data_IF_519399358791
#
_entry.id   IF_519399358791
#
_cell.length_a   1.000
_cell.length_b   1.000
_cell.length_c   1.000
_cell.angle_alpha   90.00
_cell.angle_beta   90.00
_cell.angle_gamma   90.00
#
_symmetry.space_group_name_H-M   'P 1'
#
loop_
_entity.id
_entity.type
_entity.pdbx_description
1 polymer ?
#
# COMPACT_ATOMS: atom_id res chain seq x y z
N UNK A 1 10.90 2.85 -2.55
CA UNK A 1 12.34 3.18 -1.00
C UNK A 1 11.89 5.04 -1.54
N UNK A 2 12.28 5.08 -0.88
CA UNK A 2 12.13 6.91 -0.58
C UNK A 2 14.08 7.04 -0.65
N UNK A 3 14.74 6.31 0.38
CA UNK A 3 16.10 6.04 0.39
C UNK A 3 17.06 4.72 0.43
N UNK A 4 17.58 4.47 0.13
CA UNK A 4 18.43 2.95 0.84
C UNK A 4 19.97 3.66 1.27
N UNK A 5 19.96 3.05 2.11
CA UNK A 5 20.96 2.67 3.20
C UNK A 5 21.98 2.60 2.40
N UNK A 6 23.16 2.91 3.05
CA UNK A 6 24.76 2.52 2.12
C UNK A 6 24.91 0.71 2.70
N UNK A 7 24.33 0.89 4.12
CA UNK A 7 24.37 -0.52 4.73
C UNK A 7 23.35 -1.25 5.20
N UNK A 8 22.28 -2.27 4.59
CA UNK A 8 21.35 -3.09 4.63
C UNK A 8 21.31 -3.99 5.67
N UNK A 9 21.12 -4.55 6.57
CA UNK A 9 21.19 -5.70 8.02
C UNK A 9 19.92 -6.55 7.61
N UNK A 10 18.77 -5.43 7.47
CA UNK A 10 17.05 -6.17 7.50
C UNK A 10 17.51 -7.23 5.92
N UNK A 11 16.71 -8.34 6.46
CA UNK A 11 16.70 -9.19 5.18
C UNK A 11 15.44 -8.87 3.82
N UNK A 12 15.84 -8.95 2.69
CA UNK A 12 14.76 -8.68 2.12
C UNK A 12 13.96 -9.94 1.51
N UNK A 13 12.62 -9.99 1.81
CA UNK A 13 11.54 -10.80 1.61
C UNK A 13 11.82 -11.93 0.56
N UNK A 14 12.25 -11.20 -1.06
CA UNK A 14 11.84 -11.50 -2.12
C UNK A 14 12.96 -11.74 -2.98
N UNK A 15 14.54 -12.18 -1.81
CA UNK A 15 15.68 -13.15 -2.63
C UNK A 15 15.91 -14.08 -1.18
N UNK A 16 16.31 -15.45 -2.34
CA UNK A 16 16.42 -16.33 -1.13
C UNK A 16 17.54 -15.97 0.17
N UNK A 17 18.78 -15.61 -0.66
CA UNK A 17 20.12 -14.67 0.31
C UNK A 17 19.52 -13.63 1.69
N UNK A 18 18.26 -13.28 1.15
CA UNK A 18 17.91 -12.23 1.77
C UNK A 18 18.38 -10.94 1.49
N UNK A 19 19.37 -10.76 0.76
CA UNK A 19 19.91 -9.53 -0.04
C UNK A 19 19.12 -8.90 -0.49
N UNK A 20 19.25 -7.42 -0.51
CA UNK A 20 18.48 -6.48 -1.19
C UNK A 20 19.60 -6.46 -2.17
N UNK A 21 19.74 -7.06 -3.77
CA UNK A 21 20.29 -6.96 -4.56
C UNK A 21 19.47 -5.39 -5.62
N UNK A 22 18.31 -4.67 -5.27
CA UNK A 22 17.74 -3.50 -5.71
C UNK A 22 18.90 -2.32 -5.57
N UNK A 23 18.96 -1.05 -7.00
CA UNK A 23 19.76 -0.67 -7.39
C UNK A 23 20.43 -0.25 -5.86
N UNK A 24 21.99 -0.42 -5.61
CA UNK A 24 22.68 0.06 -4.66
C UNK A 24 23.37 1.70 -4.91
N UNK A 25 23.05 2.33 -5.63
CA UNK A 25 23.14 3.52 -5.89
C UNK A 25 21.68 4.58 -5.00
N UNK A 26 20.68 3.59 -5.02
CA UNK A 26 19.64 4.57 -4.65
C UNK A 26 18.89 5.01 -5.61
N UNK A 27 18.69 4.70 -6.68
CA UNK A 27 18.42 5.81 -8.10
C UNK A 27 17.01 5.42 -8.51
N UNK A 28 15.69 5.88 -6.88
CA UNK A 28 14.37 5.65 -7.09
C UNK A 28 14.06 7.17 -7.23
N UNK A 29 12.98 7.25 -8.27
CA UNK A 29 11.92 8.51 -8.25
C UNK A 29 11.13 8.13 -6.51
N UNK A 30 10.55 9.24 -6.38
CA UNK A 30 10.03 9.62 -5.35
C UNK A 30 8.73 8.66 -5.64
N UNK A 31 8.09 8.22 -5.26
CA UNK A 31 6.97 7.50 -6.21
C UNK A 31 5.58 7.89 -6.51
N UNK A 32 5.02 8.76 -5.32
CA UNK A 32 4.22 9.69 -5.33
C UNK A 32 4.20 10.99 -6.16
N UNK A 33 5.23 11.39 -6.27
CA UNK A 33 5.87 12.57 -7.42
C UNK A 33 5.69 11.68 -8.68
N UNK A 34 6.53 10.66 -8.94
CA UNK A 34 6.12 9.99 -10.62
C UNK A 34 4.96 9.60 -10.95
N UNK A 35 4.18 9.27 -9.80
CA UNK A 35 2.96 9.16 -10.18
C UNK A 35 2.02 10.42 -10.44
N UNK A 36 2.17 11.57 -9.84
CA UNK A 36 1.63 12.60 -10.03
C UNK A 36 1.91 13.02 -11.55
N UNK A 37 3.60 12.84 -12.09
CA UNK A 37 3.60 13.19 -13.31
C UNK A 37 3.17 12.44 -14.85
N UNK A 38 3.21 10.89 -14.06
CA UNK A 38 2.33 10.24 -14.97
C UNK A 38 0.91 10.58 -15.26
N UNK A 39 0.17 10.61 -13.94
CA UNK A 39 -0.96 11.30 -13.96
C UNK A 39 -1.41 12.48 -15.40
N UNK A 40 -0.26 13.68 -15.27
CA UNK A 40 -0.56 14.48 -16.20
C UNK A 40 -0.51 14.18 -18.02
N UNK A 41 0.33 13.14 -18.05
CA UNK A 41 0.77 13.27 -19.56
C UNK A 41 0.59 11.49 -19.94
N UNK A 42 -0.55 10.89 -19.41
CA UNK A 42 -1.57 9.88 -19.87
C UNK A 42 -2.88 9.97 -19.63
N UNK A 43 -3.79 9.21 -20.41
CA UNK A 43 -5.43 9.79 -19.94
C UNK A 43 -6.35 8.38 -19.84
N UNK A 44 -5.50 7.33 -20.04
CA UNK A 44 -6.31 6.23 -19.83
C UNK A 44 -6.23 5.24 -18.83
N UNK A 45 -4.67 4.94 -18.90
CA UNK A 45 -4.29 3.87 -17.94
C UNK A 45 -4.44 3.99 -16.67
N UNK A 46 -4.58 3.21 -15.60
CA UNK A 46 -4.83 2.98 -14.16
C UNK A 46 -3.27 3.16 -13.32
N UNK A 47 -3.25 4.11 -12.41
CA UNK A 47 -2.09 4.43 -11.97
C UNK A 47 -1.95 3.47 -10.15
N UNK A 48 -0.73 2.83 -10.75
CA UNK A 48 -0.96 2.03 -9.37
C UNK A 48 0.54 1.82 -8.89
N UNK A 49 0.78 2.35 -7.71
CA UNK A 49 1.95 1.99 -6.98
C UNK A 49 1.98 0.78 -6.12
N UNK A 50 2.99 0.23 -6.09
CA UNK A 50 2.87 -0.95 -6.24
C UNK A 50 4.24 -1.99 -5.76
N UNK A 51 4.65 -1.33 -4.52
CA UNK A 51 3.28 -0.62 -3.23
C UNK A 51 3.93 0.78 -2.46
N UNK A 52 3.42 1.76 -2.42
CA UNK A 52 3.64 2.41 -1.66
C UNK A 52 3.77 2.02 -0.01
N UNK A 53 4.98 2.41 0.90
CA UNK A 53 5.10 1.71 1.85
C UNK A 53 4.31 3.11 3.30
N UNK A 54 3.53 2.86 3.79
CA UNK A 54 2.37 3.46 4.36
C UNK A 54 3.06 4.26 5.34
N UNK A 55 4.14 3.76 6.49
CA UNK A 55 4.79 4.10 7.32
C UNK A 55 5.81 5.11 7.27
N UNK A 56 5.75 5.66 5.82
CA UNK A 56 7.11 6.46 5.79
C UNK A 56 6.99 7.64 5.50
N UNK A 57 5.25 7.90 5.35
CA UNK A 57 5.25 9.59 5.06
C UNK A 57 4.06 9.76 6.53
N UNK A 58 4.08 11.03 6.58
CA UNK A 58 3.07 11.78 7.20
C UNK A 58 1.71 11.35 6.90
N UNK A 59 0.65 10.74 7.42
CA UNK A 59 -0.64 10.42 6.58
C UNK A 59 -1.62 11.55 6.19
N UNK A 60 -1.54 12.54 7.10
CA UNK A 60 -2.06 13.97 6.47
C UNK A 60 -1.92 14.20 5.02
N UNK A 61 -0.40 14.50 4.94
CA UNK A 61 -0.07 14.78 3.40
C UNK A 61 0.18 13.53 2.91
N UNK A 62 0.31 12.18 3.12
CA UNK A 62 0.28 11.25 1.88
C UNK A 62 -1.50 11.20 1.50
N UNK A 63 -2.28 11.28 2.46
CA UNK A 63 -3.88 11.70 2.16
C UNK A 63 -4.06 12.77 1.19
N UNK A 64 -3.11 13.87 0.88
CA UNK A 64 -3.04 14.68 0.41
C UNK A 64 -3.42 14.74 -1.08
N UNK A 65 -1.89 14.09 -1.18
CA UNK A 65 -1.01 13.87 -2.59
C UNK A 65 -1.98 13.10 -3.00
N UNK A 66 -2.30 11.73 -2.63
CA UNK A 66 -3.33 10.73 -2.89
C UNK A 66 -4.71 11.53 -3.51
N UNK A 67 -5.00 12.07 -2.60
CA UNK A 67 -6.23 12.77 -3.41
C UNK A 67 -5.85 13.88 -4.81
N UNK A 68 -4.94 14.43 -4.68
CA UNK A 68 -4.42 15.52 -5.74
C UNK A 68 -3.95 14.26 -6.76
N UNK A 69 -3.29 13.48 -6.53
CA UNK A 69 -3.22 12.18 -7.69
C UNK A 69 -4.73 11.87 -8.25
N UNK A 70 -5.23 11.90 -7.60
CA UNK A 70 -6.84 11.00 -8.01
C UNK A 70 -7.49 11.88 -8.99
N UNK A 71 -7.90 13.44 -8.20
CA UNK A 71 -8.31 14.24 -9.44
C UNK A 71 -7.47 14.52 -10.35
N UNK A 72 -6.14 14.97 -10.52
CA UNK A 72 -5.44 14.77 -11.34
C UNK A 72 -5.89 14.00 -12.83
N UNK A 73 -5.76 12.28 -12.51
CA UNK A 73 -5.73 11.52 -13.40
C UNK A 73 -7.31 11.50 -13.53
N UNK A 74 -8.60 11.97 -13.05
CA UNK A 74 -9.40 11.79 -13.21
C UNK A 74 -10.07 10.67 -12.85
N UNK A 75 -9.80 9.77 -11.58
CA UNK A 75 -10.22 8.84 -11.42
C UNK A 75 -8.83 7.57 -11.52
N UNK A 76 -7.98 7.74 -11.62
CA UNK A 76 -7.21 6.31 -11.97
C UNK A 76 -6.32 5.76 -11.11
N UNK A 77 -6.34 6.60 -10.10
CA UNK A 77 -5.61 6.09 -8.97
C UNK A 77 -6.30 4.88 -8.49
N UNK A 78 -5.14 3.87 -8.20
CA UNK A 78 -5.49 2.74 -6.97
C UNK A 78 -4.50 2.51 -6.21
N UNK A 79 -4.38 2.36 -5.12
CA UNK A 79 -3.79 2.65 -3.97
C UNK A 79 -3.09 0.95 -3.43
N UNK A 80 -2.36 0.79 -3.79
CA UNK A 80 -1.27 -0.18 -3.51
C UNK A 80 -0.48 0.24 -2.47
N UNK A 81 -0.51 -0.99 -1.29
CA UNK A 81 0.09 -0.74 0.09
C UNK A 81 1.11 -1.66 0.54
N UNK A 82 1.69 -0.90 1.09
CA UNK A 82 2.63 -2.45 2.02
C UNK A 82 3.28 -1.32 3.36
N UNK A 83 3.68 -2.39 4.05
CA UNK A 83 3.72 -2.11 5.67
C UNK A 83 5.49 -1.29 5.91
N UNK A 84 6.45 -2.39 4.80
CA UNK A 84 7.46 -1.37 4.54
C UNK A 84 8.42 -3.34 5.56
N UNK A 85 9.67 -3.56 4.91
CA UNK A 85 10.62 -5.02 5.31
C UNK A 85 12.17 -3.92 6.23
N UNK A 86 12.54 -2.57 5.84
CA UNK A 86 13.83 -1.87 5.66
C UNK A 86 13.70 -1.20 6.59
N UNK A 87 14.36 -1.66 7.66
CA UNK A 87 13.83 -1.00 9.24
C UNK A 87 15.01 0.24 9.28
N UNK A 88 16.39 0.41 8.37
CA UNK A 88 16.80 1.12 8.23
C UNK A 88 16.60 2.26 7.69
N UNK A 89 15.71 2.28 6.79
CA UNK A 89 14.88 3.17 6.13
C UNK A 89 13.67 3.85 6.65
N UNK A 90 13.01 3.00 7.75
CA UNK A 90 12.42 3.34 8.81
C UNK A 90 12.77 4.53 9.82
N UNK A 91 14.28 4.22 10.02
CA UNK A 91 14.67 4.86 10.99
C UNK A 91 15.49 6.47 10.43
N UNK A 92 15.85 5.96 9.35
CA UNK A 92 16.32 7.17 8.68
C UNK A 92 15.26 7.82 8.08
N UNK A 93 13.86 7.91 7.75
CA UNK A 93 13.08 8.79 7.95
C UNK A 93 12.48 9.28 9.20
N UNK A 94 12.77 8.91 10.27
CA UNK A 94 12.25 9.71 11.70
C UNK A 94 10.58 8.93 11.60
N UNK A 95 10.14 7.50 10.74
CA UNK A 95 9.16 7.08 10.98
C UNK A 95 8.53 6.10 12.49
N UNK A 96 7.49 6.01 12.52
CA UNK A 96 6.68 5.34 13.65
C UNK A 96 7.92 4.06 13.65
N UNK A 97 7.80 3.58 14.99
CA UNK A 97 8.70 2.32 15.23
C UNK A 97 8.63 0.85 14.30
N UNK A 98 9.67 0.59 13.67
CA UNK A 98 9.54 -0.37 12.77
C UNK A 98 8.42 -1.61 13.19
N UNK A 99 8.82 -2.12 14.61
CA UNK A 99 7.98 -3.48 14.95
C UNK A 99 6.32 -3.19 15.38
N UNK A 100 6.20 -1.87 15.38
CA UNK A 100 4.91 -1.07 15.50
C UNK A 100 4.06 -0.52 13.61
N UNK A 101 5.00 -1.29 12.79
CA UNK A 101 4.37 -0.99 10.98
C UNK A 101 2.91 -1.26 10.93
N UNK A 102 2.89 -2.43 10.80
CA UNK A 102 1.62 -2.48 11.09
C UNK A 102 0.59 -2.51 11.60
N UNK A 103 0.57 -1.96 12.51
CA UNK A 103 -0.48 -0.98 13.79
C UNK A 103 -0.75 -0.17 13.17
N UNK A 104 0.16 0.61 12.47
CA UNK A 104 0.48 2.44 12.16
C UNK A 104 -0.29 1.99 11.04
N UNK A 105 0.14 1.14 10.00
CA UNK A 105 -0.60 1.13 8.39
C UNK A 105 -1.84 1.26 8.79
N UNK A 106 -2.52 0.20 9.42
CA UNK A 106 -3.66 -0.08 9.89
C UNK A 106 -4.72 1.59 9.80
N UNK A 107 -3.91 2.23 11.31
CA UNK A 107 -4.56 3.20 11.73
C UNK A 107 -4.40 4.37 10.18
N UNK A 108 -3.20 4.21 10.04
CA UNK A 108 -3.14 5.64 8.55
C UNK A 108 -4.16 5.55 7.44
N UNK A 109 -4.20 4.13 7.04
CA UNK A 109 -5.30 3.26 5.99
C UNK A 109 -6.79 4.26 6.71
N UNK A 110 -7.25 3.99 7.89
CA UNK A 110 -8.45 3.99 8.65
C UNK A 110 -8.26 6.19 8.28
N UNK A 111 -7.23 6.63 8.88
CA UNK A 111 -7.55 8.47 8.77
C UNK A 111 -6.93 9.03 7.48
N UNK A 112 -6.41 7.89 6.19
CA UNK A 112 -6.59 8.17 5.03
C UNK A 112 -8.37 8.35 4.41
N UNK A 113 -9.18 7.58 4.99
CA UNK A 113 -10.48 7.45 4.39
C UNK A 113 -11.24 8.00 5.40
N UNK A 114 -11.09 8.59 6.64
CA UNK A 114 -11.70 9.50 7.06
C UNK A 114 -11.77 10.96 6.14
N UNK A 115 -9.98 11.34 6.16
CA UNK A 115 -9.92 12.76 5.12
C UNK A 115 -10.73 12.61 4.11
N UNK A 116 -11.19 11.38 3.58
CA UNK A 116 -11.20 11.29 2.00
C UNK A 116 -12.90 11.32 1.90
N UNK A 117 -13.37 10.80 2.42
CA UNK A 117 -15.15 10.77 2.92
C UNK A 117 -15.71 12.04 4.01
N UNK A 118 -15.09 12.28 5.38
CA UNK A 118 -15.97 12.92 6.03
C UNK A 118 -15.68 14.61 5.33
N UNK A 119 -16.49 15.47 5.77
CA UNK A 119 -16.92 16.71 5.36
C UNK A 119 -16.26 17.68 6.87
N UNK A 120 -16.09 16.93 7.62
CA UNK A 120 -15.57 17.78 9.06
C UNK A 120 -14.76 16.25 9.49
N UNK A 121 -13.55 16.30 8.74
CA UNK A 121 -12.53 14.68 9.77
C UNK A 121 -12.04 15.25 10.59
N UNK A 122 -12.34 14.15 11.31
CA UNK A 122 -11.83 14.33 12.87
C UNK A 122 -10.94 12.72 13.02
N UNK A 123 -9.94 12.26 13.59
CA UNK A 123 -9.28 11.27 13.85
C UNK A 123 -8.84 11.11 15.11
N UNK A 124 -8.99 10.57 15.94
CA UNK A 124 -7.97 9.96 17.48
C UNK A 124 -7.32 8.54 17.59
N UNK A 125 -6.49 8.75 16.82
CA UNK A 125 -5.25 7.23 17.07
C UNK A 125 -4.58 7.30 17.81
N UNK A 126 -3.73 6.25 17.92
CA UNK A 126 -2.48 6.44 19.02
C UNK A 126 -1.47 6.97 17.98
N UNK A 127 -1.12 7.14 16.59
CA UNK A 127 -0.12 7.21 15.89
C UNK A 127 -0.52 8.32 15.27
N UNK A 128 -1.69 8.69 15.24
CA UNK A 128 -1.96 9.92 14.45
C UNK A 128 -3.38 10.69 14.87
N UNK A 129 -3.15 11.86 15.29
CA UNK A 129 -4.54 12.90 15.73
C UNK A 129 -4.36 14.06 14.83
N UNK A 130 -6.07 14.42 14.54
CA UNK A 130 -6.36 15.33 13.62
C UNK A 130 -7.77 15.66 13.87
N UNK A 131 -8.05 17.33 14.57
CA UNK A 131 -9.56 17.41 14.00
C UNK A 131 -9.57 18.99 14.21
N UNK A 132 -10.55 19.41 13.26
CA UNK A 132 -10.93 21.23 12.90
C UNK A 132 -9.73 21.43 12.13
N UNK A 133 -10.18 21.00 11.24
CA UNK A 133 -9.13 20.62 9.91
C UNK A 133 -10.22 20.39 8.64
N UNK A 134 -9.73 21.74 7.30
CA UNK A 134 -10.66 21.60 6.11
C UNK A 134 -9.55 20.58 5.21
N UNK A 135 -10.26 19.12 4.97
CA UNK A 135 -9.16 18.68 3.88
C UNK A 135 -10.18 19.01 2.38
N UNK A 136 -9.13 19.15 1.36
CA UNK A 136 -9.51 19.33 0.51
C UNK A 136 -8.63 19.42 -0.55
N UNK A 137 -8.90 19.50 -1.86
CA UNK A 137 -9.95 18.37 -2.39
C UNK A 137 -10.22 16.68 -1.98
N UNK A 138 -11.66 17.07 -2.23
CA UNK A 138 -11.70 15.05 -1.89
C UNK A 138 -11.43 14.55 -3.23
N UNK A 139 -10.81 13.19 -3.33
CA UNK A 139 -10.83 12.17 -4.47
C UNK A 139 -12.12 12.32 -5.22
N UNK A 140 -12.12 12.31 -6.64
CA UNK A 140 -12.93 12.14 -7.28
C UNK A 140 -13.60 10.75 -8.11
N UNK A 141 -13.33 9.63 -7.10
CA UNK A 141 -13.45 8.41 -6.72
C UNK A 141 -14.56 7.92 -5.74
N UNK A 142 -15.59 7.13 -5.38
CA UNK A 142 -16.34 7.35 -4.36
C UNK A 142 -16.53 5.81 -3.80
N UNK A 143 -16.32 5.79 -2.52
CA UNK A 143 -16.10 6.26 -1.60
C UNK A 143 -14.50 6.91 -1.39
N UNK A 144 -13.79 6.43 -1.96
CA UNK A 144 -12.58 6.68 -2.05
C UNK A 144 -11.95 5.65 -3.16
N UNK A 145 -10.48 6.39 -3.87
CA UNK A 145 -9.78 5.49 -4.72
C UNK A 145 -9.35 3.88 -3.82
N UNK A 146 -9.71 3.04 -4.42
CA UNK A 146 -9.53 1.79 -3.87
C UNK A 146 -7.77 1.29 -3.43
N UNK A 147 -7.98 0.39 -2.31
CA UNK A 147 -6.91 0.23 -1.60
C UNK A 147 -6.47 -0.71 -1.65
N UNK A 148 -5.24 -1.09 -2.35
CA UNK A 148 -5.10 -2.90 -2.50
C UNK A 148 -4.06 -3.20 -1.54
N UNK A 149 -3.80 -4.49 -0.84
CA UNK A 149 -2.82 -4.44 0.49
C UNK A 149 -2.02 -5.37 -0.11
N UNK A 150 -0.71 -4.78 -0.42
CA UNK A 150 0.50 -6.05 -0.45
C UNK A 150 0.71 -7.01 0.80
N UNK A 151 1.49 -8.11 0.00
CA UNK A 151 2.15 -8.99 1.03
C UNK A 151 0.81 -10.78 0.74
N UNK A 152 1.93 -11.53 1.42
CA UNK A 152 1.51 -12.97 1.42
C UNK A 152 0.99 -13.47 3.07
N UNK A 153 1.35 -12.26 4.05
CA UNK A 153 1.11 -12.87 5.57
C UNK A 153 -0.59 -12.99 5.75
N UNK A 154 -0.53 -13.49 6.57
CA UNK A 154 -2.02 -14.31 7.55
C UNK A 154 -2.30 -12.55 7.67
N UNK A 155 -1.55 -11.47 7.97
CA UNK A 155 -1.71 -10.34 8.52
C UNK A 155 -2.00 -9.39 7.32
N UNK A 156 -1.74 -9.60 6.34
CA UNK A 156 -1.46 -9.27 5.04
C UNK A 156 -2.95 -8.84 4.57
N UNK A 157 -3.14 -10.41 4.30
CA UNK A 157 -4.22 -11.00 3.84
C UNK A 157 -5.48 -10.58 4.43
N UNK A 158 -5.65 -10.84 5.91
CA UNK A 158 -6.09 -9.89 6.84
C UNK A 158 -7.00 -8.41 6.65
N UNK A 159 -5.43 -7.51 6.91
CA UNK A 159 -5.63 -6.65 6.08
C UNK A 159 -6.62 -6.04 4.93
N UNK A 160 -6.21 -6.52 4.04
CA UNK A 160 -7.16 -6.65 3.01
C UNK A 160 -8.50 -6.65 3.15
N UNK A 161 -8.87 -7.39 3.70
CA UNK A 161 -10.56 -7.91 4.00
C UNK A 161 -11.03 -6.93 4.73
N UNK A 162 -10.36 -6.45 6.09
CA UNK A 162 -10.78 -5.73 6.78
C UNK A 162 -10.69 -4.16 6.69
N UNK A 163 -9.73 -3.83 6.00
CA UNK A 163 -9.15 -2.21 5.76
C UNK A 163 -9.18 -1.68 3.90
N UNK A 164 -9.17 -2.59 3.65
CA UNK A 164 -8.87 -2.78 1.41
C UNK A 164 -9.67 -2.63 0.48
N UNK A 165 -9.88 -2.81 -0.31
CA UNK A 165 -10.49 -2.93 -1.28
C UNK A 165 -10.07 -4.21 -2.22
N UNK A 166 -8.97 -4.77 -2.25
CA UNK A 166 -8.01 -5.61 -2.78
C UNK A 166 -6.88 -6.75 -2.23
N UNK A 167 -6.25 -7.66 -2.44
CA UNK A 167 -5.42 -8.24 -2.08
C UNK A 167 -4.47 -8.44 -3.35
N UNK A 168 -2.93 -8.04 -2.93
CA UNK A 168 -2.47 -7.51 -3.78
C UNK A 168 -0.99 -8.43 -3.95
N UNK A 169 -1.08 -9.36 -3.94
CA UNK A 169 0.05 -10.93 -3.34
C UNK A 169 1.19 -10.65 -4.66
N UNK A 170 2.41 -11.06 -4.61
CA UNK A 170 3.95 -11.22 -5.16
C UNK A 170 3.65 -12.64 -5.49
N UNK A 171 3.75 -12.59 -7.01
CA UNK A 171 2.74 -14.01 -7.33
C UNK A 171 4.55 -14.82 -7.48
N UNK A 172 4.81 -14.88 -8.79
CA UNK A 172 6.05 -15.78 -9.06
C UNK A 172 7.01 -15.15 -8.90
N UNK A 173 7.95 -15.44 -7.63
CA UNK A 173 8.96 -14.67 -6.56
C UNK A 173 9.81 -16.41 -6.36
N UNK A 174 10.70 -16.52 -6.60
CA UNK A 174 11.39 -17.50 -6.28
C UNK A 174 11.61 -18.09 -4.70
N UNK A 175 11.97 -17.12 -3.92
CA UNK A 175 12.02 -17.18 -2.31
C UNK A 175 10.58 -16.13 -1.66
N UNK A 176 9.46 -16.49 -2.54
CA UNK A 176 7.97 -16.37 -2.06
C UNK A 176 7.13 -17.18 -3.02
N UNK A 177 7.41 -18.13 -3.31
CA UNK A 177 6.22 -18.53 -4.55
C UNK A 177 5.06 -18.62 -3.84
N UNK A 178 4.05 -18.55 -4.65
CA UNK A 178 2.75 -18.81 -4.82
C UNK A 178 2.20 -19.98 -5.31
N UNK A 179 2.11 -20.88 -5.04
CA UNK A 179 1.86 -21.91 -5.79
C UNK A 179 0.30 -21.95 -5.74
N UNK A 180 -0.68 -22.75 -7.04
CA UNK A 180 -2.09 -22.09 -7.30
C UNK A 180 -2.63 -22.64 -5.75
N UNK A 181 -2.22 -24.11 -4.84
CA UNK A 181 -2.79 -24.44 -4.26
C UNK A 181 -2.70 -23.25 -2.50
N UNK A 182 -1.60 -22.54 -2.73
CA UNK A 182 -1.69 -21.57 -1.73
C UNK A 182 -2.25 -20.50 -2.08
N UNK A 183 -2.61 -19.99 -3.22
CA UNK A 183 -3.65 -19.22 -3.73
C UNK A 183 -4.79 -19.75 -3.22
N UNK A 184 -5.19 -20.38 -3.61
CA UNK A 184 -6.39 -20.87 -3.23
C UNK A 184 -6.82 -21.15 -1.53
N UNK A 185 -6.05 -21.24 -1.09
CA UNK A 185 -6.33 -21.69 0.77
C UNK A 185 -5.69 -20.01 1.12
N UNK A 186 -5.21 -19.47 0.58
CA UNK A 186 -5.12 -17.77 0.92
C UNK A 186 -6.58 -17.26 0.51
N UNK A 187 -7.13 -17.11 -0.60
CA UNK A 187 -8.08 -16.92 -0.45
C UNK A 187 -9.89 -17.42 -0.02
N UNK A 188 -9.48 -18.54 0.48
CA UNK A 188 -10.15 -19.34 1.50
C UNK A 188 -10.54 -18.33 3.04
N UNK A 189 -9.00 -17.40 3.49
CA UNK A 189 -9.00 -16.67 4.40
C UNK A 189 -9.20 -15.69 3.95
N UNK A 190 -9.10 -14.71 3.12
CA UNK A 190 -9.47 -13.82 2.69
C UNK A 190 -11.22 -13.31 2.86
N UNK A 191 -12.01 -14.42 2.37
CA UNK A 191 -13.31 -14.71 2.42
C UNK A 191 -13.51 -14.70 3.79
N UNK A 192 -13.00 -15.46 4.66
CA UNK A 192 -13.81 -15.72 5.98
C UNK A 192 -13.27 -13.98 6.68
N UNK A 193 -11.97 -13.51 6.28
CA UNK A 193 -11.62 -12.35 7.08
C UNK A 193 -12.63 -11.52 7.08
N UNK A 194 -12.93 -11.03 5.79
CA UNK A 194 -14.24 -10.38 4.99
C UNK A 194 -15.31 -10.58 5.78
N UNK A 195 -15.94 -12.04 5.77
CA UNK A 195 -17.26 -12.28 6.07
C UNK A 195 -17.10 -11.92 7.92
N UNK A 196 -15.89 -12.39 8.55
CA UNK A 196 -16.17 -11.73 9.68
C UNK A 196 -16.63 -10.53 10.22
N UNK A 197 -16.29 -9.67 9.37
CA UNK A 197 -16.65 -8.22 9.70
C UNK A 197 -17.41 -7.25 8.66
N UNK A 198 -18.50 -8.57 8.39
CA UNK A 198 -19.74 -8.14 7.38
C UNK A 198 -19.64 -7.52 6.38
N UNK A 199 -18.13 -7.84 5.48
CA UNK A 199 -17.99 -7.62 4.25
C UNK A 199 -18.34 -8.96 3.44
N UNK A 200 -18.82 -8.00 2.10
CA UNK A 200 -18.94 -9.21 0.91
C UNK A 200 -17.77 -9.39 0.21
N UNK A 201 -17.15 -10.89 0.47
CA UNK A 201 -15.82 -11.04 -0.11
C UNK A 201 -15.63 -11.11 -2.03
N UNK A 202 -17.12 -11.09 -2.50
CA UNK A 202 -17.14 -10.78 -4.16
C UNK A 202 -16.75 -9.25 -4.35
N UNK A 203 -16.33 -7.89 -3.16
CA UNK A 203 -16.48 -7.28 -3.44
C UNK A 203 -14.52 -6.96 -3.26
N UNK A 204 -13.90 -7.43 -3.13
CA UNK A 204 -12.59 -7.60 -2.78
C UNK A 204 -11.78 -8.21 -4.31
N UNK A 205 -11.13 -7.36 -5.05
CA UNK A 205 -10.23 -7.64 -5.69
C UNK A 205 -9.08 -8.34 -5.75
N UNK A 206 -8.66 -9.20 -6.54
CA UNK A 206 -7.63 -9.91 -6.04
C UNK A 206 -6.38 -9.69 -7.54
N UNK A 207 -5.51 -9.18 -7.38
CA UNK A 207 -4.55 -8.64 -8.04
C UNK A 207 -3.09 -8.78 -8.08
N UNK A 208 -2.91 -10.17 -8.60
CA UNK A 208 -1.37 -10.41 -8.40
C UNK A 208 -0.33 -10.26 -9.16
N UNK A 209 0.47 -9.54 -8.83
CA UNK A 209 1.98 -9.15 -9.53
C UNK A 209 2.37 -10.38 -9.88
N UNK A 210 2.45 -10.99 -11.29
CA UNK A 210 3.37 -11.46 -12.15
C UNK A 210 4.53 -11.08 -12.80
N UNK A 211 5.43 -11.80 -13.19
CA UNK A 211 6.09 -10.75 -14.12
C UNK A 211 6.08 -11.50 -15.04
N UNK A 212 6.12 -10.80 -16.66
CA UNK A 212 5.68 -10.96 -17.91
C UNK A 212 7.10 -11.63 -18.34
N UNK A 213 7.78 -12.55 -18.28
CA UNK A 213 8.70 -13.44 -19.00
C UNK A 213 8.02 -14.69 -19.94
N UNK A 214 8.78 -14.94 -21.14
CA UNK A 214 8.61 -16.11 -21.39
C UNK A 214 9.16 -16.83 -21.35
N UNK A 215 8.62 -18.27 -20.66
CA UNK A 215 9.56 -19.30 -20.33
C UNK A 215 10.54 -20.01 -21.00
N UNK A 216 10.64 -19.97 -22.38
CA UNK A 216 11.60 -20.31 -23.40
C UNK A 216 13.00 -19.46 -23.31
#
# INVERSE_FOLDING_TARGET
HILVPRSVESSYPYTVSGEFSGAPSGEYFEQLTLLTYLAGITEKIRLVPSVMIVPYRNPLLAAKILATIDVLSNGRLTLGVGVGWMEEEVLALDAPPFAERGAVTNEYLQAFKELWTSDNPTFNGKYYQFSDINFLPKPVQKPHPPIWVGGQSRRAIRRAAELGNGWHPVGAIPAAPMEPEDLAQNLVHLRRYAEGVGRDPAELDVAMKAPLYDPD
#
